data_IF_624296985617
#
_entry.id   IF_624296985617
#
_cell.length_a   1.000
_cell.length_b   1.000
_cell.length_c   1.000
_cell.angle_alpha   90.00
_cell.angle_beta   90.00
_cell.angle_gamma   90.00
#
_symmetry.space_group_name_H-M   'P 1'
#
loop_
_entity.id
_entity.type
_entity.pdbx_description
1 polymer ?
#
# COMPACT_ATOMS: atom_id res chain seq x y z
N UNK A 1 -55.80 5.18 65.30
CA UNK A 1 -54.19 5.83 64.52
C UNK A 1 -53.55 4.95 63.86
N UNK A 2 -53.38 4.83 62.57
CA UNK A 2 -52.53 3.81 62.09
C UNK A 2 -51.65 4.40 61.03
N UNK A 3 -50.42 4.48 61.11
CA UNK A 3 -49.77 4.90 60.03
C UNK A 3 -49.21 4.98 58.38
N UNK A 4 -49.86 5.56 57.62
CA UNK A 4 -49.78 5.13 56.00
C UNK A 4 -48.62 5.04 55.78
N UNK A 5 -47.86 4.14 55.23
CA UNK A 5 -46.52 3.79 54.66
C UNK A 5 -46.91 3.85 52.91
N UNK A 6 -46.40 4.56 52.69
CA UNK A 6 -46.46 5.16 50.88
C UNK A 6 -45.24 4.46 50.37
N UNK A 7 -45.44 3.14 49.68
CA UNK A 7 -44.08 2.64 49.48
C UNK A 7 -44.28 3.51 48.12
N UNK A 8 -43.49 4.43 47.59
CA UNK A 8 -43.42 4.30 46.08
C UNK A 8 -42.54 3.15 45.38
N UNK A 9 -43.50 2.44 45.05
CA UNK A 9 -42.51 1.63 44.07
C UNK A 9 -42.58 2.14 42.37
N UNK A 10 -41.66 3.00 42.16
CA UNK A 10 -40.81 3.83 40.64
C UNK A 10 -40.48 2.57 40.05
N UNK A 11 -41.36 1.56 39.20
CA UNK A 11 -41.20 0.27 38.42
C UNK A 11 -40.96 1.45 37.10
N UNK A 12 -38.78 1.66 37.02
CA UNK A 12 -38.92 2.13 35.53
C UNK A 12 -39.09 1.33 34.67
N UNK A 13 -39.87 1.50 33.50
CA UNK A 13 -40.27 0.28 32.75
C UNK A 13 -38.85 0.85 31.73
N UNK A 14 -38.26 0.08 31.65
CA UNK A 14 -37.10 -0.09 30.70
C UNK A 14 -37.75 -1.19 29.15
N UNK A 15 -38.36 -0.45 28.54
CA UNK A 15 -38.90 -0.75 27.27
C UNK A 15 -37.40 -1.56 26.00
N UNK A 16 -37.21 -2.37 26.73
CA UNK A 16 -36.42 -3.30 25.53
C UNK A 16 -37.48 -3.59 24.72
N UNK A 17 -37.16 -2.95 23.51
CA UNK A 17 -37.14 -3.03 21.81
C UNK A 17 -37.15 -4.59 21.60
N UNK A 18 -38.32 -5.06 20.81
CA UNK A 18 -37.92 -6.14 20.28
C UNK A 18 -36.53 -6.64 19.51
N UNK A 19 -36.08 -7.52 20.06
CA UNK A 19 -34.58 -8.26 19.58
C UNK A 19 -34.98 -8.54 18.37
N UNK A 20 -34.92 -8.19 17.14
CA UNK A 20 -35.15 -8.91 15.78
C UNK A 20 -33.79 -9.92 15.51
N UNK A 21 -34.25 -11.18 15.82
CA UNK A 21 -33.20 -12.22 15.36
C UNK A 21 -33.17 -12.63 13.76
N UNK A 22 -31.61 -12.14 13.37
CA UNK A 22 -31.39 -12.36 12.10
C UNK A 22 -30.73 -13.81 11.85
N UNK A 23 -30.91 -14.53 11.39
CA UNK A 23 -30.82 -16.06 10.89
C UNK A 23 -29.56 -15.90 9.98
N UNK A 24 -28.55 -16.23 10.27
CA UNK A 24 -26.85 -16.60 9.61
C UNK A 24 -26.98 -17.71 9.57
N UNK A 25 -26.73 -17.95 8.10
CA UNK A 25 -26.84 -19.38 7.14
C UNK A 25 -25.32 -19.70 7.73
N UNK A 26 -25.62 -21.71 8.42
CA UNK A 26 -24.47 -22.01 8.51
C UNK A 26 -23.78 -22.51 7.07
N UNK A 27 -23.67 -22.31 6.20
CA UNK A 27 -23.08 -22.91 4.78
C UNK A 27 -22.81 -21.71 3.74
N UNK A 28 -22.33 -21.40 3.15
CA UNK A 28 -22.51 -20.53 1.79
C UNK A 28 -23.52 -21.37 0.96
N UNK A 29 -24.15 -20.18 0.38
CA UNK A 29 -25.18 -20.01 -1.21
C UNK A 29 -24.38 -21.52 -1.84
N UNK A 30 -24.97 -21.81 -3.09
CA UNK A 30 -24.60 -22.89 -3.60
C UNK A 30 -24.10 -22.04 -5.09
N UNK A 31 -24.20 -20.62 -5.37
CA UNK A 31 -23.65 -19.46 -5.94
C UNK A 31 -22.79 -18.76 -5.46
N UNK A 32 -22.06 -19.04 -4.24
CA UNK A 32 -20.93 -18.46 -3.23
C UNK A 32 -19.68 -19.05 -4.31
N UNK A 33 -19.02 -17.17 -4.49
CA UNK A 33 -18.38 -17.62 -5.16
C UNK A 33 -16.80 -18.16 -4.28
N UNK A 34 -15.89 -18.63 -4.81
CA UNK A 34 -14.78 -19.48 -3.99
C UNK A 34 -14.08 -18.56 -4.06
N UNK A 35 -13.38 -18.19 -2.62
CA UNK A 35 -12.57 -17.74 -1.63
C UNK A 35 -10.88 -18.64 -2.37
N UNK A 36 -10.42 -17.41 -2.84
CA UNK A 36 -9.06 -17.67 -3.36
C UNK A 36 -8.31 -17.73 -1.78
N UNK A 37 -7.21 -18.73 -1.11
CA UNK A 37 -6.42 -18.83 -0.39
C UNK A 37 -5.31 -18.19 -0.03
N UNK A 38 -5.19 -17.26 -0.91
CA UNK A 38 -4.02 -16.53 -1.28
C UNK A 38 -4.65 -14.75 -0.81
N UNK A 39 -6.24 -14.76 -0.76
CA UNK A 39 -6.71 -13.35 -0.43
C UNK A 39 -5.94 -12.36 0.60
N UNK A 40 -5.85 -12.98 1.78
CA UNK A 40 -5.16 -12.25 2.35
C UNK A 40 -3.19 -12.10 2.40
N UNK A 41 -3.08 -11.01 1.82
CA UNK A 41 -1.37 -10.63 1.24
C UNK A 41 -0.97 -9.71 1.84
N UNK A 42 -0.05 -9.59 1.76
CA UNK A 42 1.02 -8.80 2.87
C UNK A 42 1.38 -7.50 1.54
N UNK A 43 1.60 -6.70 2.02
CA UNK A 43 2.15 -4.76 1.42
C UNK A 43 3.60 -4.80 1.83
N UNK A 44 4.45 -4.60 1.48
CA UNK A 44 6.02 -4.32 1.99
C UNK A 44 6.68 -3.06 0.77
N UNK A 45 6.57 -1.76 1.71
CA UNK A 45 6.80 -0.61 1.08
C UNK A 45 8.49 -0.95 0.34
N UNK A 46 9.08 -0.08 -0.89
CA UNK A 46 9.49 -0.91 -1.64
C UNK A 46 11.07 -0.26 -1.09
N UNK A 47 11.15 0.58 -0.74
CA UNK A 47 12.88 1.15 0.12
C UNK A 47 13.15 0.57 1.43
N UNK A 48 11.97 -0.24 1.95
CA UNK A 48 12.51 -1.15 2.94
C UNK A 48 12.05 -2.44 2.96
N UNK A 49 11.77 -2.85 2.24
CA UNK A 49 11.77 -4.21 1.41
C UNK A 49 12.91 -5.10 1.74
N UNK A 50 14.48 -5.14 0.97
CA UNK A 50 15.36 -5.14 1.16
C UNK A 50 15.99 -5.47 2.59
N UNK A 51 15.11 -4.82 3.97
CA UNK A 51 15.62 -4.90 5.56
C UNK A 51 14.31 -5.88 5.86
N UNK A 52 13.44 -5.89 5.67
CA UNK A 52 12.35 -6.80 5.87
C UNK A 52 12.66 -7.98 5.54
N UNK A 53 13.28 -8.08 4.45
CA UNK A 53 13.60 -9.80 4.07
C UNK A 53 15.27 -10.44 4.89
N UNK A 54 15.62 -9.51 5.47
CA UNK A 54 17.03 -9.79 6.99
C UNK A 54 16.48 -10.52 8.20
N UNK A 55 14.69 -9.59 8.19
CA UNK A 55 14.32 -10.08 9.75
C UNK A 55 13.56 -11.61 9.73
N UNK A 56 14.13 -12.24 10.77
CA UNK A 56 13.42 -13.86 10.99
C UNK A 56 11.79 -13.40 11.31
N UNK A 57 11.51 -12.43 11.84
CA UNK A 57 10.22 -12.25 12.17
C UNK A 57 9.18 -12.30 11.04
N UNK A 58 9.45 -12.01 9.63
CA UNK A 58 9.37 -11.30 8.35
C UNK A 58 8.86 -13.14 7.61
N UNK A 59 9.40 -14.04 7.75
CA UNK A 59 9.91 -15.14 7.24
C UNK A 59 8.86 -15.84 8.12
N UNK A 60 8.81 -16.28 9.26
CA UNK A 60 7.92 -16.58 10.04
C UNK A 60 6.71 -16.12 10.15
N UNK A 61 6.08 -14.78 9.99
CA UNK A 61 4.67 -13.90 9.75
C UNK A 61 4.21 -15.17 8.92
N UNK A 62 4.74 -14.75 7.33
CA UNK A 62 4.55 -15.76 6.09
C UNK A 62 4.24 -17.12 6.26
N UNK A 63 4.95 -18.09 6.92
CA UNK A 63 5.03 -19.57 7.32
C UNK A 63 3.68 -19.27 7.88
N UNK A 64 3.42 -18.65 8.95
CA UNK A 64 2.45 -18.83 9.97
C UNK A 64 1.11 -18.70 9.21
N UNK A 65 0.73 -17.27 8.15
CA UNK A 65 0.20 -17.40 7.18
C UNK A 65 -0.37 -18.18 6.35
N UNK A 66 0.53 -18.62 5.49
CA UNK A 66 1.06 -20.03 4.67
C UNK A 66 -0.02 -21.28 5.41
N UNK A 67 0.50 -21.35 6.71
CA UNK A 67 0.00 -22.77 7.36
C UNK A 67 -1.40 -22.74 7.98
N UNK A 68 -2.13 -21.46 8.28
CA UNK A 68 -3.14 -21.26 8.43
C UNK A 68 -4.50 -20.76 7.36
N UNK A 69 -4.02 -20.50 6.06
CA UNK A 69 -4.58 -21.05 4.67
C UNK A 69 -4.51 -21.72 4.06
N UNK A 70 -3.71 -22.55 4.42
CA UNK A 70 -2.95 -23.70 3.24
C UNK A 70 -2.50 -23.35 1.86
N UNK A 71 -2.32 -21.97 1.70
CA UNK A 71 -1.09 -21.29 0.70
C UNK A 71 -0.65 -20.24 1.15
N UNK A 72 0.69 -19.92 0.18
CA UNK A 72 1.39 -18.62 0.14
C UNK A 72 0.24 -17.61 0.38
N UNK A 73 0.99 -16.25 1.26
CA UNK A 73 0.32 -14.96 1.08
C UNK A 73 0.75 -14.17 -0.66
N UNK A 74 0.09 -14.09 -1.20
CA UNK A 74 0.59 -13.31 -2.18
C UNK A 74 1.21 -11.68 -1.72
N UNK A 75 2.27 -11.36 -2.35
CA UNK A 75 3.12 -10.43 -1.98
C UNK A 75 2.79 -9.45 -2.79
N UNK A 76 2.82 -7.81 -2.12
CA UNK A 76 2.64 -6.83 -2.93
C UNK A 76 4.26 -5.75 -2.74
N UNK A 77 4.96 -5.40 -3.49
CA UNK A 77 6.17 -4.92 -3.46
C UNK A 77 5.57 -3.24 -4.44
N UNK A 78 5.74 -2.28 -3.60
CA UNK A 78 5.57 -1.28 -4.15
C UNK A 78 5.40 -0.44 -3.07
N UNK A 79 4.65 1.05 -3.04
CA UNK A 79 4.72 2.33 -2.26
C UNK A 79 6.21 2.76 -2.28
N UNK A 80 6.20 4.04 -2.27
CA UNK A 80 7.15 4.60 -1.61
C UNK A 80 6.72 5.85 -0.23
N UNK A 81 6.35 4.27 0.81
CA UNK A 81 6.05 5.78 1.95
C UNK A 81 6.26 6.77 2.38
N UNK A 82 4.44 7.08 2.94
CA UNK A 82 4.22 7.72 3.38
C UNK A 82 4.87 9.00 4.11
N UNK A 83 4.64 10.21 4.54
CA UNK A 83 5.36 11.07 5.17
C UNK A 83 4.22 12.06 5.89
N UNK A 84 4.41 12.33 7.20
CA UNK A 84 3.74 13.01 8.09
C UNK A 84 5.32 14.57 8.40
N UNK A 85 4.97 15.73 7.84
CA UNK A 85 6.09 16.40 7.89
C UNK A 85 5.46 16.52 9.07
N UNK A 86 6.17 16.34 11.02
CA UNK A 86 5.39 16.94 11.99
C UNK A 86 6.63 18.19 12.17
N UNK A 87 6.26 19.17 11.97
CA UNK A 87 7.82 19.81 12.38
C UNK A 87 6.69 20.61 13.97
N UNK A 88 6.82 19.66 15.29
CA UNK A 88 6.09 20.79 16.02
C UNK A 88 7.33 20.85 17.18
N UNK A 89 7.52 22.29 17.30
CA UNK A 89 7.96 22.76 17.73
C UNK A 89 7.46 23.32 19.13
N UNK A 90 7.94 22.22 20.23
CA UNK A 90 7.15 22.26 21.56
C UNK A 90 8.44 23.45 22.22
N UNK A 91 7.57 24.75 22.03
CA UNK A 91 8.48 25.79 23.37
C UNK A 91 8.03 25.48 24.51
N UNK A 92 8.75 25.27 25.38
CA UNK A 92 8.53 24.96 26.28
C UNK A 92 8.58 26.21 27.46
N UNK A 93 7.19 26.33 28.05
CA UNK A 93 6.77 27.83 29.24
C UNK A 93 5.91 28.47 28.41
N UNK A 94 4.77 27.97 29.08
CA UNK A 94 3.64 29.22 29.31
C UNK A 94 2.83 28.47 29.96
N UNK A 95 2.19 28.33 30.85
CA UNK A 95 0.67 27.85 32.04
C UNK A 95 -0.14 28.04 31.32
N UNK A 96 -0.94 27.33 31.70
CA UNK A 96 -1.99 26.64 31.34
C UNK A 96 -3.54 27.74 31.60
N UNK A 97 -4.07 28.57 30.63
CA UNK A 97 -4.99 28.89 30.55
C UNK A 97 -5.95 28.41 29.75
N UNK A 98 -7.08 27.68 29.69
CA UNK A 98 -7.97 27.20 29.04
C UNK A 98 -8.82 28.44 28.77
N UNK A 99 -8.36 29.10 27.33
CA UNK A 99 -9.58 29.39 26.46
C UNK A 99 -8.97 29.01 24.87
N UNK A 100 -9.77 28.84 24.03
CA UNK A 100 -9.74 28.53 22.50
C UNK A 100 -8.54 28.75 22.00
N UNK A 101 -7.88 27.37 21.53
CA UNK A 101 -6.91 27.19 20.99
C UNK A 101 -7.48 26.25 19.72
N UNK A 102 -7.66 27.08 18.78
CA UNK A 102 -7.78 26.23 17.32
C UNK A 102 -6.09 25.70 17.00
N UNK A 103 -5.91 24.82 17.66
CA UNK A 103 -4.76 24.15 16.91
C UNK A 103 -4.79 24.23 15.40
N UNK A 104 -4.11 24.96 14.84
CA UNK A 104 -4.04 24.78 12.97
C UNK A 104 -2.98 23.37 13.11
N UNK A 105 -3.95 22.39 12.75
CA UNK A 105 -3.45 20.95 12.12
C UNK A 105 -3.14 21.42 10.80
N UNK A 106 -1.28 21.28 10.98
CA UNK A 106 -0.60 21.12 9.70
C UNK A 106 -1.28 20.40 9.24
N UNK A 107 -1.72 20.20 7.67
CA UNK A 107 -2.04 19.77 7.21
C UNK A 107 -0.88 18.34 7.08
N UNK A 108 -1.45 17.43 7.37
CA UNK A 108 -0.92 15.93 7.25
C UNK A 108 -1.06 15.80 5.84
N UNK A 109 0.18 16.15 4.70
CA UNK A 109 0.22 15.56 3.44
C UNK A 109 1.26 14.54 3.44
N UNK A 110 0.32 12.73 3.64
CA UNK A 110 0.89 12.20 3.04
C UNK A 110 0.72 12.05 1.64
N UNK A 111 2.18 12.34 0.99
CA UNK A 111 1.97 12.11 -0.81
C UNK A 111 3.06 10.96 -0.81
N UNK A 112 2.40 9.90 -1.09
CA UNK A 112 2.72 8.76 -1.79
C UNK A 112 3.51 8.84 -2.77
N UNK A 113 4.78 8.51 -2.90
CA UNK A 113 5.94 9.50 -4.21
C UNK A 113 6.69 8.49 -4.66
N UNK A 114 6.30 8.10 -5.88
CA UNK A 114 7.01 7.04 -6.86
C UNK A 114 8.93 7.88 -6.80
N UNK A 115 9.37 7.46 -6.13
CA UNK A 115 10.96 7.86 -6.42
C UNK A 115 12.20 7.16 -6.43
N UNK A 116 11.92 5.95 -6.85
CA UNK A 116 12.68 4.69 -7.28
C UNK A 116 13.26 4.82 -8.47
N UNK A 117 14.37 4.36 -8.92
CA UNK A 117 15.09 4.76 -10.14
C UNK A 117 16.13 3.27 -10.31
N UNK A 118 15.86 2.21 -11.19
CA UNK A 118 16.71 1.51 -11.54
C UNK A 118 18.17 1.80 -12.34
N UNK A 119 18.94 0.56 -11.53
CA UNK A 119 20.34 1.49 -11.96
C UNK A 119 21.08 -0.52 -12.11
N UNK A 120 20.97 -0.79 -13.57
CA UNK A 120 21.49 -2.06 -13.84
C UNK A 120 23.13 -2.37 -13.11
N UNK A 121 23.86 -1.24 -12.75
CA UNK A 121 25.24 -2.28 -12.39
C UNK A 121 24.85 -1.18 -10.98
N UNK A 122 24.13 -1.24 -10.44
CA UNK A 122 24.05 -1.41 -8.65
C UNK A 122 24.08 -2.74 -8.16
N UNK A 123 25.26 -3.29 -7.38
CA UNK A 123 25.59 -4.20 -6.93
C UNK A 123 24.67 -4.44 -5.45
N UNK A 124 23.95 -3.11 -5.13
CA UNK A 124 23.09 -3.80 -3.83
C UNK A 124 21.46 -3.42 -4.54
N UNK A 125 20.70 -3.96 -3.54
CA UNK A 125 19.01 -4.24 -3.96
C UNK A 125 19.04 -2.42 -3.87
N UNK A 126 19.02 -2.20 -2.65
CA UNK A 126 18.80 -0.62 -3.14
C UNK A 126 19.64 0.21 -2.48
N UNK A 127 20.10 1.63 -2.76
CA UNK A 127 20.74 2.83 -2.24
C UNK A 127 19.75 3.66 -2.18
N UNK A 128 20.10 4.41 -1.05
CA UNK A 128 19.51 5.85 -1.20
C UNK A 128 20.62 6.51 0.21
N UNK A 129 19.92 7.39 1.31
CA UNK A 129 20.13 8.37 2.41
C UNK A 129 19.02 9.10 2.97
N UNK A 130 19.13 9.04 4.09
CA UNK A 130 17.73 9.44 4.93
C UNK A 130 18.59 10.16 6.15
N UNK A 131 18.05 10.95 7.03
CA UNK A 131 18.04 11.80 7.88
C UNK A 131 17.76 11.02 9.38
N UNK A 132 16.42 9.70 9.13
CA UNK A 132 16.78 9.22 10.58
C UNK A 132 15.86 7.59 9.70
N UNK A 133 15.92 6.43 10.28
CA UNK A 133 16.37 5.31 10.13
C UNK A 133 14.73 5.31 9.80
N UNK A 134 14.07 6.13 10.51
CA UNK A 134 12.22 6.25 10.36
C UNK A 134 11.59 6.71 9.02
N UNK A 135 12.89 7.27 8.59
CA UNK A 135 12.64 8.08 7.38
C UNK A 135 12.38 7.34 5.95
N UNK A 136 11.51 7.67 4.77
CA UNK A 136 11.37 6.88 3.39
C UNK A 136 12.42 8.26 2.98
N UNK A 137 13.11 7.95 1.76
CA UNK A 137 14.08 8.33 1.23
C UNK A 137 13.67 9.05 0.03
N UNK A 138 13.89 10.29 0.23
CA UNK A 138 13.57 11.50 -1.36
C UNK A 138 14.15 11.21 -2.36
N UNK A 139 14.72 9.87 -2.48
CA UNK A 139 15.73 9.36 -3.80
C UNK A 139 15.74 7.99 -3.52
N UNK A 140 15.69 7.26 -4.43
CA UNK A 140 16.14 5.56 -4.34
C UNK A 140 16.74 5.22 -5.59
N UNK A 141 17.86 4.83 -5.63
CA UNK A 141 17.71 3.98 -6.67
C UNK A 141 18.36 2.58 -6.58
N UNK A 142 17.87 1.42 -6.83
CA UNK A 142 17.93 -0.09 -7.13
C UNK A 142 18.21 -0.90 -8.14
N UNK A 143 18.82 -1.60 -8.15
CA UNK A 143 19.72 -2.53 -9.19
C UNK A 143 19.16 -4.11 -8.96
N UNK A 144 19.72 -5.03 -9.58
CA UNK A 144 19.20 -6.35 -9.96
C UNK A 144 18.86 -7.12 -8.82
N UNK A 145 19.96 -6.86 -7.54
CA UNK A 145 19.75 -7.82 -6.48
C UNK A 145 18.20 -7.25 -5.44
N UNK A 146 17.78 -6.56 -6.33
CA UNK A 146 16.36 -6.57 -5.69
C UNK A 146 15.45 -7.67 -6.17
N UNK A 147 15.28 -7.50 -7.44
CA UNK A 147 14.95 -9.11 -7.97
C UNK A 147 15.00 -10.60 -7.72
N UNK A 148 16.15 -10.65 -7.74
CA UNK A 148 17.05 -11.64 -6.80
C UNK A 148 16.20 -12.21 -5.56
N UNK A 149 15.93 -10.82 -4.61
CA UNK A 149 14.97 -10.96 -3.11
C UNK A 149 13.81 -11.00 -3.20
N UNK A 150 13.05 -10.47 -4.11
CA UNK A 150 11.93 -10.67 -4.11
C UNK A 150 11.56 -12.00 -4.92
N UNK A 151 12.57 -12.48 -5.64
CA UNK A 151 12.26 -14.26 -5.80
C UNK A 151 12.58 -15.54 -5.20
N UNK A 152 12.94 -14.80 -3.58
CA UNK A 152 12.71 -15.82 -2.81
C UNK A 152 11.32 -16.26 -2.04
N UNK A 153 10.36 -15.61 -2.09
CA UNK A 153 9.28 -15.34 -1.78
C UNK A 153 8.31 -16.35 -2.55
N UNK A 154 7.63 -17.80 -2.13
CA UNK A 154 7.12 -18.76 -2.36
C UNK A 154 5.75 -17.98 -2.72
N UNK A 155 5.37 -16.83 -2.16
CA UNK A 155 4.04 -16.54 -2.65
C UNK A 155 4.25 -15.82 -4.60
N UNK A 156 2.86 -15.80 -5.40
CA UNK A 156 3.15 -14.96 -6.04
C UNK A 156 3.50 -13.15 -5.46
N UNK A 157 3.93 -12.16 -6.80
CA UNK A 157 4.53 -11.28 -6.32
C UNK A 157 4.39 -10.29 -7.38
N UNK A 158 3.38 -9.23 -6.74
CA UNK A 158 3.17 -7.93 -7.47
C UNK A 158 4.47 -6.90 -7.12
N UNK A 159 4.62 -6.43 -8.12
CA UNK A 159 5.85 -5.44 -7.90
C UNK A 159 5.63 -4.27 -8.62
N UNK A 160 5.71 -3.40 -8.13
CA UNK A 160 5.20 -1.87 -8.54
C UNK A 160 7.07 -1.16 -8.95
N UNK A 161 6.44 -0.53 -10.27
CA UNK A 161 7.18 0.43 -10.68
C UNK A 161 7.44 1.85 -11.13
N UNK A 162 8.04 2.48 -10.83
CA UNK A 162 8.29 4.05 -10.56
C UNK A 162 7.84 4.23 -12.41
N UNK A 163 6.34 5.57 -11.88
CA UNK A 163 5.64 5.98 -13.24
C UNK A 163 5.95 7.87 -12.82
N UNK A 164 6.15 8.39 -11.78
CA UNK A 164 5.67 9.71 -10.98
C UNK A 164 7.26 10.35 -11.99
N UNK A 165 8.34 9.67 -11.86
CA UNK A 165 9.28 10.07 -12.74
C UNK A 165 9.56 10.52 -14.15
N UNK A 166 8.19 10.07 -14.59
CA UNK A 166 8.38 9.92 -16.27
C UNK A 166 9.86 9.29 -16.85
N UNK A 167 10.06 8.78 -16.46
CA UNK A 167 11.46 7.92 -17.02
C UNK A 167 10.81 6.04 -17.25
N UNK A 168 9.90 6.38 -18.71
CA UNK A 168 9.56 5.19 -19.01
C UNK A 168 10.23 3.82 -19.51
N UNK A 169 11.64 4.09 -19.95
CA UNK A 169 12.69 3.60 -20.54
C UNK A 169 13.41 2.73 -19.25
N UNK A 170 13.22 3.41 -18.38
CA UNK A 170 13.94 3.05 -17.15
C UNK A 170 13.17 1.92 -15.79
N UNK A 171 12.07 2.32 -15.98
CA UNK A 171 11.21 1.40 -15.81
C UNK A 171 10.57 -0.30 -16.42
N UNK A 172 10.86 0.36 -17.93
CA UNK A 172 10.85 -1.03 -18.92
C UNK A 172 11.85 -1.56 -18.60
N UNK A 173 13.04 -0.92 -18.39
CA UNK A 173 14.65 -2.12 -18.40
C UNK A 173 14.11 -2.57 -16.96
N UNK A 174 13.66 -1.74 -16.08
CA UNK A 174 13.39 -2.38 -14.32
C UNK A 174 12.19 -4.11 -14.52
N UNK A 175 11.32 -3.66 -15.46
CA UNK A 175 10.12 -4.71 -15.68
C UNK A 175 10.72 -5.95 -16.33
N UNK A 176 11.71 -6.09 -17.55
CA UNK A 176 12.40 -7.00 -18.39
C UNK A 176 13.18 -7.47 -17.23
N UNK A 177 13.84 -7.12 -16.59
CA UNK A 177 15.11 -7.69 -15.50
C UNK A 177 14.07 -8.12 -14.34
N UNK A 178 13.13 -7.62 -13.54
CA UNK A 178 11.84 -8.75 -12.96
C UNK A 178 11.42 -9.86 -13.69
N UNK A 179 11.03 -9.91 -14.87
CA UNK A 179 10.72 -11.05 -15.78
C UNK A 179 11.35 -12.00 -16.10
N UNK A 180 12.58 -11.81 -16.03
CA UNK A 180 13.93 -12.31 -16.50
C UNK A 180 14.21 -13.02 -14.71
N UNK A 181 14.34 -12.49 -13.38
CA UNK A 181 14.34 -12.94 -12.52
C UNK A 181 13.31 -13.37 -11.59
N UNK A 182 12.55 -13.45 -12.13
CA UNK A 182 11.18 -13.89 -11.15
C UNK A 182 10.55 -14.56 -11.41
N UNK A 183 10.58 -15.90 -10.99
CA UNK A 183 9.71 -16.80 -11.72
C UNK A 183 8.49 -16.81 -11.04
N UNK A 184 8.15 -16.14 -9.47
CA UNK A 184 6.75 -15.55 -8.81
C UNK A 184 6.27 -14.30 -9.62
N UNK A 185 6.91 -13.15 -10.29
CA UNK A 185 6.12 -12.16 -10.77
C UNK A 185 4.50 -12.38 -11.30
N UNK A 186 3.44 -12.16 -10.74
CA UNK A 186 2.23 -12.36 -10.77
C UNK A 186 2.17 -10.59 -11.77
N UNK A 187 2.37 -9.41 -11.45
CA UNK A 187 1.75 -8.83 -12.13
C UNK A 187 2.84 -7.31 -11.60
N UNK A 188 2.80 -6.54 -12.83
CA UNK A 188 3.60 -5.08 -12.24
C UNK A 188 2.43 -3.91 -12.47
N UNK A 189 3.01 -2.99 -11.32
CA UNK A 189 1.74 -2.28 -11.36
C UNK A 189 2.88 -0.52 -11.73
N UNK A 190 2.29 -0.04 -12.46
CA UNK A 190 2.38 1.78 -12.79
C UNK A 190 2.62 2.68 -12.24
N UNK A 191 2.97 3.18 -11.00
CA UNK A 191 2.36 4.15 -9.80
C UNK A 191 2.45 3.29 -8.98
N UNK A 192 2.55 4.24 -8.21
CA UNK A 192 1.34 3.93 -6.57
C UNK A 192 0.99 5.77 -6.48
N UNK A 193 -0.70 5.66 -6.48
CA UNK A 193 -1.91 6.28 -5.72
C UNK A 193 -1.19 7.51 -7.03
N UNK A 194 -1.73 7.12 -8.07
CA UNK A 194 -1.71 8.55 -9.24
C UNK A 194 -2.13 9.71 -8.34
N UNK A 195 -3.13 9.52 -8.27
CA UNK A 195 -3.86 10.48 -7.31
C UNK A 195 -3.29 11.28 -6.67
N UNK A 196 -2.62 11.20 -5.88
CA UNK A 196 -1.71 12.44 -5.12
C UNK A 196 -0.12 12.86 -5.93
N UNK A 197 -0.17 12.66 -7.33
CA UNK A 197 0.77 13.71 -8.57
C UNK A 197 0.07 14.73 -8.29
N UNK A 198 1.10 15.67 -8.71
CA UNK A 198 0.52 17.02 -9.02
C UNK A 198 1.49 18.07 -10.04
N UNK A 199 1.56 18.97 -10.29
CA UNK A 199 1.93 19.43 -11.37
C UNK A 199 3.85 19.65 -11.05
N UNK A 200 4.17 19.23 -9.59
CA UNK A 200 5.79 19.00 -9.43
C UNK A 200 6.12 17.35 -9.82
N UNK A 201 5.09 16.97 -9.87
CA UNK A 201 5.31 15.31 -10.26
C UNK A 201 6.02 15.55 -11.82
N UNK A 202 7.56 14.69 -12.41
CA UNK A 202 7.82 14.84 -13.60
C UNK A 202 7.01 14.40 -14.93
N UNK A 203 5.97 13.62 -14.52
CA UNK A 203 5.28 12.69 -15.50
C UNK A 203 4.03 14.00 -15.37
N UNK A 204 3.70 15.04 -14.75
CA UNK A 204 2.87 15.94 -15.34
C UNK A 204 3.49 17.08 -16.14
N UNK A 205 5.02 17.04 -16.20
CA UNK A 205 5.26 18.10 -17.30
C UNK A 205 5.23 19.49 -16.51
N UNK A 206 5.02 19.81 -15.42
CA UNK A 206 4.57 21.33 -14.98
C UNK A 206 3.11 21.72 -15.27
N UNK A 207 1.93 20.61 -15.83
CA UNK A 207 0.66 20.65 -15.91
C UNK A 207 0.15 20.29 -14.75
N UNK A 208 -1.03 20.74 -14.62
CA UNK A 208 -2.03 20.67 -13.69
C UNK A 208 -2.58 18.60 -13.69
N UNK A 209 -2.33 18.03 -12.75
CA UNK A 209 -3.00 16.50 -13.00
C UNK A 209 -4.19 16.51 -12.21
N UNK A 210 -4.53 15.94 -12.89
CA UNK A 210 -6.17 15.41 -13.09
C UNK A 210 -6.54 13.80 -13.58
N UNK A 211 -8.26 13.53 -13.18
CA UNK A 211 -7.67 12.37 -14.07
C UNK A 211 -7.98 11.62 -15.14
N UNK A 212 -8.53 12.85 -16.45
CA UNK A 212 -8.13 12.49 -17.63
C UNK A 212 -6.63 12.87 -18.08
N UNK A 213 -5.51 13.29 -17.48
CA UNK A 213 -4.32 13.13 -17.75
C UNK A 213 -3.57 11.97 -17.01
N UNK A 214 -4.00 11.54 -15.95
CA UNK A 214 -3.61 10.02 -15.50
C UNK A 214 -3.98 8.99 -16.60
N UNK A 215 -5.11 9.11 -16.95
CA UNK A 215 -6.34 7.82 -18.07
C UNK A 215 -5.00 7.86 -18.91
N UNK A 216 -5.10 9.18 -19.35
CA UNK A 216 -3.69 9.46 -20.83
C UNK A 216 -2.52 8.41 -20.54
N UNK A 217 -1.96 9.14 -19.85
CA UNK A 217 -0.49 8.54 -19.20
C UNK A 217 -0.68 7.42 -19.05
N UNK A 218 -1.32 6.53 -17.86
CA UNK A 218 -1.82 5.39 -18.05
C UNK A 218 -1.96 4.14 -19.48
N UNK A 219 -2.93 4.87 -19.64
CA UNK A 219 -2.87 4.13 -21.12
C UNK A 219 -1.44 3.83 -21.81
N UNK A 220 -0.96 5.35 -22.26
CA UNK A 220 0.48 5.34 -23.06
C UNK A 220 1.18 4.48 -22.17
N UNK A 221 1.34 3.98 -21.33
CA UNK A 221 2.29 3.51 -20.62
C UNK A 221 2.13 1.63 -20.22
N UNK A 222 0.85 1.46 -20.52
CA UNK A 222 0.51 0.52 -20.49
C UNK A 222 0.64 0.04 -21.92
N UNK A 223 0.28 0.42 -23.27
CA UNK A 223 0.78 0.11 -24.65
C UNK A 223 1.76 0.23 -24.96
N UNK A 224 2.96 1.35 -24.06
CA UNK A 224 4.02 1.02 -24.65
C UNK A 224 5.12 -0.29 -23.74
N UNK A 225 4.99 -0.63 -22.69
CA UNK A 225 5.71 -1.43 -21.20
C UNK A 225 4.71 -3.23 -22.21
N UNK A 226 3.79 -3.01 -21.69
CA UNK A 226 2.83 -4.62 -21.82
C UNK A 226 3.34 -5.47 -22.99
N UNK A 227 3.71 -5.05 -24.66
CA UNK A 227 4.02 -5.87 -25.37
C UNK A 227 4.95 -6.62 -25.21
N UNK A 228 6.39 -5.97 -23.96
CA UNK A 228 7.63 -6.24 -23.69
C UNK A 228 7.79 -7.11 -22.44
N UNK A 229 6.90 -6.71 -21.57
CA UNK A 229 6.70 -7.30 -20.32
C UNK A 229 5.52 -8.54 -19.98
N UNK A 230 4.72 -8.34 -21.12
CA UNK A 230 3.69 -9.31 -21.03
C UNK A 230 4.19 -11.34 -20.85
N UNK A 231 3.88 -12.19 -20.22
CA UNK A 231 4.42 -13.60 -20.80
C UNK A 231 3.70 -13.93 -22.10
N UNK A 232 4.73 -14.76 -23.04
CA UNK A 232 3.91 -15.32 -24.41
C UNK A 232 3.21 -15.51 -23.93
N UNK A 233 2.04 -14.94 -25.16
CA UNK A 233 0.79 -15.76 -24.91
C UNK A 233 -0.61 -15.01 -24.28
N UNK A 234 -0.40 -13.90 -23.94
CA UNK A 234 -1.18 -12.69 -23.16
C UNK A 234 -1.40 -11.78 -23.96
N UNK A 235 -3.11 -12.32 -24.67
CA UNK A 235 -3.71 -11.22 -25.16
C UNK A 235 -4.14 -10.03 -24.57
N UNK A 236 -3.34 -8.80 -24.89
CA UNK A 236 -4.47 -8.14 -24.12
C UNK A 236 -4.70 -7.48 -24.75
N UNK A 237 -6.30 -7.17 -24.53
CA UNK A 237 -7.88 -6.90 -24.98
C UNK A 237 -7.36 -5.45 -24.50
N UNK A 238 -7.57 -4.53 -25.82
CA UNK A 238 -7.52 -3.24 -25.28
C UNK A 238 -8.27 -2.85 -24.50
N UNK A 239 -8.06 -2.18 -23.56
CA UNK A 239 -8.66 -0.88 -23.06
C UNK A 239 -9.68 0.36 -23.80
N UNK A 240 -10.77 -0.07 -24.07
CA UNK A 240 -11.47 0.78 -25.05
C UNK A 240 -12.38 1.01 -24.00
#
# INVERSE_FOLDING_TARGET
MLPLVIAFAVLSWLRLGPAHAITVPTSPPSDAAAIDPSLVSVSIEFFAFPGYMQLRGTSKCLANLASLRGAQPAIRIGGTTQYVEHHLSCRHGDSVRANSHYHTLGSLRIRGRDRATYDANLQAPVNYTVASPADAPTSLTYGPPFFTLAAQFDGEVTLGLNRQLNNQANSLAAGLRAKESMMNLFAIELGNEPDLYASGSPIAAGAAWSQSADISSEAKWFTEMAPSVSASGSRLTTCD
#
